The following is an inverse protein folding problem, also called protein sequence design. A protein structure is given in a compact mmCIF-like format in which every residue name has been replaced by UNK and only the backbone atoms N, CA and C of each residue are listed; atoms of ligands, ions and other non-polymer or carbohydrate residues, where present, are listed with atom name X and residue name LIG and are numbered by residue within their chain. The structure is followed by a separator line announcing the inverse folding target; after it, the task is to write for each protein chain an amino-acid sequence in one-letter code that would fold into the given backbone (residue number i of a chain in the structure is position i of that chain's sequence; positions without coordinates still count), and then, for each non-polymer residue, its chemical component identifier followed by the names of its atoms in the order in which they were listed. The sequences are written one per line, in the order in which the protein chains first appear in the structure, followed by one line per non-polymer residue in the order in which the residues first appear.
data_IF_784298735889
#
_entry.id   IF_784298735889
#
_cell.length_a   1.000
_cell.length_b   1.000
_cell.length_c   1.000
_cell.angle_alpha   90.00
_cell.angle_beta   90.00
_cell.angle_gamma   90.00
#
_symmetry.space_group_name_H-M   'P 1'
#
loop_
_entity.id
_entity.type
_entity.pdbx_description
1 polymer ?
#
# COMPACT_ATOMS: atom_id res chain seq x y z
N UNK A 1 7.04 -8.28 -24.24
CA UNK A 1 8.45 -7.80 -23.44
C UNK A 1 9.07 -8.40 -21.89
N UNK A 2 7.99 -9.87 -21.75
CA UNK A 2 7.69 -10.13 -20.01
C UNK A 2 8.71 -10.94 -20.03
N UNK A 3 9.93 -11.43 -20.79
CA UNK A 3 11.01 -12.28 -20.32
C UNK A 3 12.38 -11.95 -20.51
N UNK A 4 12.40 -10.36 -20.97
CA UNK A 4 13.83 -10.46 -20.73
C UNK A 4 14.73 -9.68 -19.45
N UNK A 5 15.56 -10.02 -18.50
CA UNK A 5 15.70 -9.06 -17.66
C UNK A 5 16.04 -8.03 -17.68
N UNK A 6 16.17 -6.37 -16.61
CA UNK A 6 15.90 -5.68 -16.97
C UNK A 6 17.68 -4.92 -17.76
N UNK A 7 18.39 -5.43 -17.28
CA UNK A 7 19.72 -5.85 -18.01
C UNK A 7 19.78 -6.21 -19.25
N UNK A 8 18.56 -7.74 -19.80
CA UNK A 8 18.96 -8.04 -21.07
C UNK A 8 17.71 -6.68 -21.93
N UNK A 9 16.99 -6.58 -21.54
CA UNK A 9 15.55 -5.52 -22.26
C UNK A 9 17.06 -3.94 -22.32
N UNK A 10 17.90 -3.67 -21.91
CA UNK A 10 18.54 -2.55 -21.74
C UNK A 10 19.54 -3.22 -23.22
N UNK A 11 20.39 -4.06 -22.85
CA UNK A 11 20.84 -4.65 -24.13
C UNK A 11 20.22 -5.04 -25.30
N UNK A 12 18.35 -5.25 -25.54
CA UNK A 12 18.14 -5.52 -26.70
C UNK A 12 17.78 -4.24 -27.08
N UNK A 13 16.99 -3.18 -26.74
CA UNK A 13 16.69 -1.46 -27.04
C UNK A 13 17.54 -1.12 -26.96
N UNK A 14 18.65 -0.56 -25.85
CA UNK A 14 19.25 0.26 -26.15
C UNK A 14 20.70 0.12 -27.33
N UNK A 15 21.30 -1.09 -26.98
CA UNK A 15 22.41 -1.28 -27.53
C UNK A 15 22.36 -2.37 -29.12
N UNK A 16 21.23 -2.81 -29.25
CA UNK A 16 20.87 -3.59 -30.46
C UNK A 16 20.52 -2.89 -31.43
N UNK A 17 18.57 -2.33 -30.85
CA UNK A 17 18.36 -1.33 -31.67
C UNK A 17 18.43 -0.01 -31.90
N UNK A 18 18.75 0.32 -30.54
CA UNK A 18 19.38 1.72 -30.56
C UNK A 18 18.39 2.75 -30.42
N UNK A 19 17.04 2.58 -29.82
CA UNK A 19 16.22 3.45 -28.84
C UNK A 19 16.34 4.29 -28.67
N UNK A 20 15.77 5.47 -28.25
CA UNK A 20 16.52 6.63 -27.42
C UNK A 20 15.70 6.37 -26.13
N UNK A 21 16.63 6.50 -25.05
CA UNK A 21 16.17 6.48 -23.48
C UNK A 21 14.84 7.37 -23.28
N UNK A 22 15.00 8.50 -23.65
CA UNK A 22 14.02 9.08 -23.38
C UNK A 22 11.93 8.27 -23.72
N UNK A 23 12.55 8.01 -24.78
CA UNK A 23 11.36 6.82 -25.39
C UNK A 23 11.42 5.86 -24.30
N UNK A 24 12.24 4.93 -24.37
CA UNK A 24 11.81 3.83 -23.24
C UNK A 24 11.74 4.59 -22.08
N UNK A 25 11.90 5.60 -21.54
CA UNK A 25 11.86 6.08 -20.23
C UNK A 25 9.96 6.32 -20.17
N UNK A 26 9.68 6.86 -21.25
CA UNK A 26 7.48 7.13 -21.51
C UNK A 26 7.02 6.09 -21.62
N UNK A 27 7.48 4.97 -22.06
CA UNK A 27 6.89 3.63 -21.91
C UNK A 27 6.55 3.03 -20.38
N UNK A 28 7.49 3.77 -20.10
CA UNK A 28 7.72 3.00 -17.71
C UNK A 28 6.98 4.36 -18.02
N UNK A 29 6.35 4.99 -18.32
CA UNK A 29 5.37 6.15 -17.57
C UNK A 29 6.29 7.52 -16.93
N UNK A 30 7.58 7.39 -17.30
CA UNK A 30 8.25 8.67 -16.58
C UNK A 30 8.97 9.82 -17.75
N UNK A 31 7.83 10.38 -17.95
CA UNK A 31 8.35 11.60 -18.63
C UNK A 31 9.21 12.87 -18.25
N UNK A 32 10.53 12.39 -18.90
CA UNK A 32 11.19 13.71 -18.64
C UNK A 32 11.35 14.82 -18.97
N UNK A 33 11.33 15.96 -17.71
CA UNK A 33 10.78 17.60 -18.69
C UNK A 33 12.06 17.95 -19.07
N UNK A 34 11.57 19.05 -20.08
CA UNK A 34 12.79 18.81 -21.18
C UNK A 34 14.28 19.88 -21.02
N UNK A 35 13.77 20.72 -19.50
CA UNK A 35 15.04 20.66 -18.23
C UNK A 35 16.16 19.80 -18.30
N UNK A 36 15.87 18.47 -17.96
CA UNK A 36 16.11 17.06 -18.03
C UNK A 36 16.31 16.61 -18.95
N UNK A 37 16.46 16.67 -20.40
CA UNK A 37 16.64 16.30 -21.55
C UNK A 37 17.64 15.96 -22.14
N UNK A 38 19.04 17.09 -21.55
CA UNK A 38 20.41 17.38 -21.68
C UNK A 38 21.20 16.85 -20.52
N UNK A 39 20.40 15.83 -19.75
CA UNK A 39 21.32 14.97 -18.60
C UNK A 39 22.22 13.98 -19.63
N UNK A 40 22.97 13.86 -18.65
CA UNK A 40 23.89 12.79 -19.37
C UNK A 40 23.40 11.51 -19.53
N UNK A 41 23.83 10.97 -20.45
CA UNK A 41 23.17 9.28 -20.92
C UNK A 41 23.00 8.36 -20.02
N UNK A 42 24.42 8.58 -19.25
CA UNK A 42 24.28 7.42 -17.97
C UNK A 42 23.53 7.67 -17.05
N UNK A 43 22.91 8.81 -16.76
CA UNK A 43 22.08 8.85 -15.42
C UNK A 43 20.47 8.86 -16.06
N UNK A 44 20.42 9.05 -17.26
CA UNK A 44 19.14 8.63 -17.77
C UNK A 44 18.63 6.94 -17.89
N UNK A 45 20.18 6.25 -17.99
CA UNK A 45 20.05 5.05 -18.16
C UNK A 45 19.64 4.73 -16.73
N UNK A 46 20.28 4.77 -15.40
CA UNK A 46 20.32 4.66 -14.56
C UNK A 46 18.73 4.96 -13.96
N UNK A 47 17.73 5.81 -14.57
CA UNK A 47 16.76 5.88 -14.35
C UNK A 47 15.55 4.77 -15.03
N UNK A 48 16.26 4.91 -16.12
CA UNK A 48 15.30 3.79 -16.94
C UNK A 48 15.87 2.06 -16.36
N UNK A 49 16.85 1.90 -15.70
CA UNK A 49 16.85 0.49 -15.12
C UNK A 49 16.34 0.37 -13.87
N UNK A 50 16.00 2.04 -13.06
CA UNK A 50 15.28 1.79 -11.65
C UNK A 50 14.05 1.68 -12.55
N UNK A 51 12.96 2.05 -13.55
CA UNK A 51 12.36 2.23 -13.94
C UNK A 51 11.69 1.00 -14.55
N UNK A 52 12.22 0.13 -15.06
CA UNK A 52 11.99 -1.47 -15.73
C UNK A 52 12.35 -2.35 -14.01
N UNK A 53 13.27 -2.23 -13.35
CA UNK A 53 13.24 -2.69 -12.45
C UNK A 53 12.54 -2.81 -10.91
N UNK A 54 11.25 -1.51 -10.89
CA UNK A 54 9.98 -1.01 -11.14
C UNK A 54 8.69 -1.76 -11.11
N UNK A 55 8.89 -1.19 -12.70
CA UNK A 55 7.83 -2.28 -13.66
C UNK A 55 7.49 -3.95 -13.10
N UNK A 56 8.78 -4.33 -13.57
CA UNK A 56 9.30 -5.98 -13.11
C UNK A 56 8.89 -5.90 -12.07
N UNK A 57 9.15 -5.17 -10.90
CA UNK A 57 8.57 -5.62 -9.27
C UNK A 57 7.48 -5.74 -9.51
N UNK A 58 6.69 -4.63 -9.93
CA UNK A 58 4.98 -4.75 -9.55
C UNK A 58 4.20 -6.28 -9.50
N UNK A 59 3.33 -6.55 -8.98
CA UNK A 59 3.14 -7.57 -8.82
C UNK A 59 1.78 -8.01 -9.64
N UNK A 60 1.42 -8.89 -10.38
CA UNK A 60 0.95 -9.38 -11.30
C UNK A 60 -0.65 -9.52 -10.63
N UNK A 61 -1.89 -9.51 -11.15
CA UNK A 61 -2.95 -9.88 -10.62
C UNK A 61 -3.19 -11.51 -10.93
N UNK A 62 -3.82 -11.86 -9.63
CA UNK A 62 -4.40 -13.45 -10.38
C UNK A 62 -5.43 -13.38 -10.79
N UNK A 63 -5.69 -13.50 -12.05
CA UNK A 63 -6.81 -13.73 -12.98
C UNK A 63 -7.55 -14.57 -12.62
N UNK A 64 -7.60 -16.05 -11.65
CA UNK A 64 -8.68 -16.67 -11.20
C UNK A 64 -9.87 -16.09 -10.15
N UNK A 65 -9.13 -14.69 -9.21
CA UNK A 65 -10.17 -13.79 -8.55
C UNK A 65 -10.13 -12.43 -9.33
N UNK A 66 -11.96 -12.32 -9.53
CA UNK A 66 -12.51 -11.45 -10.38
C UNK A 66 -13.40 -10.60 -9.64
N UNK A 67 -14.53 -11.90 -9.12
CA UNK A 67 -15.57 -11.51 -8.76
C UNK A 67 -16.02 -11.35 -7.33
N UNK A 68 -17.49 -10.63 -7.08
CA UNK A 68 -17.41 -10.43 -5.68
C UNK A 68 -18.00 -11.40 -4.85
N UNK A 69 -18.05 -12.37 -5.20
CA UNK A 69 -18.12 -14.02 -4.78
C UNK A 69 -16.78 -14.54 -4.40
N UNK A 70 -15.95 -14.06 -5.15
CA UNK A 70 -14.28 -14.65 -4.67
C UNK A 70 -13.87 -13.82 -3.71
N UNK A 71 -14.40 -12.51 -3.47
CA UNK A 71 -14.39 -11.67 -2.40
C UNK A 71 -14.87 -12.33 -1.20
N UNK A 72 -16.09 -12.63 -1.10
CA UNK A 72 -16.82 -13.37 -0.04
C UNK A 72 -15.95 -14.37 0.26
N UNK A 73 -15.79 -15.65 -0.23
CA UNK A 73 -14.84 -16.62 -0.61
C UNK A 73 -13.46 -16.05 0.32
N UNK A 74 -13.17 -15.80 -0.13
CA UNK A 74 -11.52 -15.41 0.74
C UNK A 74 -11.52 -14.99 2.41
N UNK A 75 -12.70 -14.23 2.52
CA UNK A 75 -12.84 -13.73 3.82
C UNK A 75 -13.21 -14.49 3.84
N UNK A 76 -13.94 -15.32 4.10
CA UNK A 76 -14.93 -16.42 4.65
C UNK A 76 -13.37 -17.97 5.03
N UNK A 77 -12.26 -17.77 4.17
CA UNK A 77 -11.47 -19.07 4.03
C UNK A 77 -10.16 -18.00 4.85
N UNK A 78 -9.82 -17.34 4.88
CA UNK A 78 -8.68 -16.27 4.99
C UNK A 78 -8.44 -16.40 6.72
N UNK A 79 -7.26 -16.77 7.31
CA UNK A 79 -7.41 -16.44 9.19
C UNK A 79 -6.43 -15.94 9.56
N UNK A 80 -5.87 -14.97 8.09
CA UNK A 80 -4.34 -14.09 8.68
C UNK A 80 -4.50 -12.99 7.93
N UNK A 81 -5.73 -12.37 7.82
CA UNK A 81 -6.06 -11.41 7.00
C UNK A 81 -5.20 -9.99 7.52
N UNK A 82 -4.75 -9.21 6.57
CA UNK A 82 -4.04 -7.88 6.57
C UNK A 82 -4.82 -7.00 6.45
N UNK A 83 -5.26 -5.76 7.26
CA UNK A 83 -5.82 -4.61 6.22
C UNK A 83 -5.31 -3.28 6.92
N UNK A 84 -4.86 -2.51 5.64
CA UNK A 84 -4.72 -0.91 5.14
C UNK A 84 -5.59 -0.43 5.15
N UNK A 85 -6.00 0.49 6.10
CA UNK A 85 -6.80 1.82 6.10
C UNK A 85 -6.23 2.83 5.73
N UNK A 86 -6.74 3.78 5.36
CA UNK A 86 -6.49 5.30 5.32
C UNK A 86 -7.71 6.35 5.57
N UNK A 87 -7.60 7.47 5.23
CA UNK A 87 -8.80 8.31 6.52
C UNK A 87 -9.72 8.25 5.58
N UNK A 88 -9.93 7.65 4.52
CA UNK A 88 -11.92 6.97 3.97
C UNK A 88 -12.58 5.90 4.60
N UNK A 89 -11.77 5.49 6.06
CA UNK A 89 -12.96 4.80 6.94
C UNK A 89 -13.39 5.29 8.01
N UNK A 90 -12.47 6.88 7.85
CA UNK A 90 -13.41 7.80 8.97
C UNK A 90 -13.69 9.08 8.40
N UNK A 91 -14.43 8.85 7.30
CA UNK A 91 -15.09 10.17 6.48
C UNK A 91 -16.42 10.17 7.06
N UNK A 92 -17.37 9.20 7.28
CA UNK A 92 -18.33 8.66 7.88
C UNK A 92 -18.27 9.79 9.74
N UNK A 93 -17.17 8.90 10.10
CA UNK A 93 -16.85 9.56 11.43
C UNK A 93 -17.25 10.86 11.63
N UNK A 94 -17.17 11.78 11.02
CA UNK A 94 -17.14 13.62 10.77
C UNK A 94 -15.95 13.95 10.83
N UNK A 95 -14.92 13.15 10.34
CA UNK A 95 -13.62 13.11 10.36
C UNK A 95 -13.66 13.45 9.07
N UNK A 96 -13.20 14.72 8.25
CA UNK A 96 -12.82 14.56 6.52
C UNK A 96 -11.46 14.34 6.42
N UNK A 97 -11.36 13.57 4.71
CA UNK A 97 -9.92 12.96 4.66
C UNK A 97 -9.49 14.15 4.52
N UNK A 98 -8.08 13.55 3.81
CA UNK A 98 -6.80 15.46 3.41
C UNK A 98 -7.39 15.63 2.16
N UNK A 99 -7.45 15.08 1.12
CA UNK A 99 -7.26 15.11 -0.26
C UNK A 99 -8.92 15.47 -0.96
N UNK A 100 -9.63 15.18 -0.50
CA UNK A 100 -11.34 15.33 -1.82
C UNK A 100 -11.02 16.38 -1.59
N UNK A 101 -12.21 17.00 -2.23
CA UNK A 101 -13.17 18.32 -2.62
C UNK A 101 -13.37 18.92 -1.23
N UNK A 102 -14.42 18.74 -0.19
CA UNK A 102 -14.47 18.64 1.20
C UNK A 102 -13.26 18.19 2.26
N UNK A 103 -12.04 17.83 1.71
CA UNK A 103 -10.82 17.62 2.56
C UNK A 103 -9.87 18.39 3.64
N UNK A 104 -9.34 17.99 4.28
CA UNK A 104 -8.47 19.16 4.84
C UNK A 104 -8.03 20.45 4.11
N UNK A 105 -6.79 19.71 2.70
CA UNK A 105 -6.10 20.86 2.08
C UNK A 105 -7.21 21.50 1.78
N UNK A 106 -8.14 21.93 1.04
CA UNK A 106 -9.00 22.80 0.69
C UNK A 106 -8.86 23.83 1.73
N UNK A 107 -9.37 23.85 3.15
CA UNK A 107 -9.41 25.06 3.85
C UNK A 107 -7.84 25.36 4.08
N UNK A 108 -6.51 25.14 3.73
CA UNK A 108 -5.51 25.49 3.93
C UNK A 108 -5.27 26.54 3.32
N UNK A 109 -5.70 27.19 1.70
CA UNK A 109 -5.61 27.87 0.95
C UNK A 109 -5.09 29.24 1.44
N UNK A 110 -5.93 29.57 3.33
CA UNK A 110 -6.10 30.80 3.95
C UNK A 110 -4.45 31.02 4.59
N UNK A 111 -3.24 30.03 4.34
CA UNK A 111 -2.29 30.28 4.55
C UNK A 111 -1.20 29.82 4.10
N UNK A 112 -1.51 30.61 2.81
CA UNK A 112 -0.49 30.61 1.57
C UNK A 112 0.66 29.81 1.13
N UNK A 113 0.10 28.41 1.45
CA UNK A 113 1.05 27.26 1.18
C UNK A 113 1.35 26.89 -0.33
N UNK A 114 2.53 26.17 -0.59
CA UNK A 114 2.17 26.53 -2.15
C UNK A 114 2.42 24.75 -2.27
N UNK A 115 2.09 24.06 -1.05
CA UNK A 115 1.37 23.00 -1.33
C UNK A 115 0.94 22.68 0.21
N UNK A 116 -0.41 22.36 0.15
CA UNK A 116 -0.82 21.51 1.89
C UNK A 116 -0.10 20.58 2.37
N UNK A 117 0.52 19.85 2.08
CA UNK A 117 1.50 18.86 2.58
C UNK A 117 2.47 19.39 3.64
N UNK A 118 3.07 20.53 3.50
CA UNK A 118 4.23 21.50 4.11
C UNK A 118 3.54 21.38 5.09
N UNK A 119 2.35 21.80 5.57
CA UNK A 119 1.65 21.17 7.00
C UNK A 119 2.46 20.01 8.15
N UNK A 120 2.88 19.68 7.19
CA UNK A 120 3.10 18.14 8.07
C UNK A 120 4.48 17.83 7.53
N UNK A 121 4.87 19.11 6.99
CA UNK A 121 6.64 19.10 6.53
C UNK A 121 7.19 19.23 8.32
N UNK A 122 8.25 18.41 8.55
CA UNK A 122 9.26 18.74 9.61
C UNK A 122 9.56 19.78 9.73
N UNK A 123 10.34 20.11 8.31
CA UNK A 123 11.54 21.58 8.15
C UNK A 123 10.43 22.78 8.19
N UNK A 124 9.18 22.48 7.64
CA UNK A 124 8.82 23.36 7.38
C UNK A 124 7.63 23.97 8.42
N UNK A 125 7.88 22.48 9.63
CA UNK A 125 7.18 22.50 11.51
C UNK A 125 8.39 23.30 11.95
N UNK A 126 9.52 22.96 12.01
CA UNK A 126 10.81 23.89 12.82
C UNK A 126 10.87 25.64 12.22
N UNK A 127 10.36 25.75 11.13
CA UNK A 127 10.27 27.43 11.07
C UNK A 127 9.11 28.20 11.43
N UNK A 128 7.84 27.81 10.99
CA UNK A 128 6.61 28.12 11.49
C UNK A 128 5.56 26.83 12.15
N UNK A 129 6.02 26.48 13.29
CA UNK A 129 4.64 25.79 14.06
C UNK A 129 3.84 25.99 14.38
N UNK A 130 3.54 27.79 14.45
CA UNK A 130 2.14 28.21 14.49
C UNK A 130 1.60 27.77 13.76
N UNK A 131 1.51 27.58 12.11
CA UNK A 131 0.79 27.01 11.11
C UNK A 131 0.16 25.92 11.50
N UNK A 132 0.89 24.68 11.94
CA UNK A 132 0.28 23.55 12.07
C UNK A 132 -0.37 23.53 13.43
N UNK A 133 -0.12 24.46 14.29
CA UNK A 133 -0.92 24.84 15.80
C UNK A 133 -2.46 25.30 15.44
N UNK A 134 -2.30 26.01 14.87
CA UNK A 134 -3.74 26.70 14.47
C UNK A 134 -4.60 25.90 13.53
N UNK A 135 -4.33 25.14 13.16
CA UNK A 135 -5.12 23.73 12.46
C UNK A 135 -5.44 22.31 13.52
N UNK A 136 -4.51 22.20 14.08
CA UNK A 136 -4.19 20.91 15.09
C UNK A 136 -5.57 20.45 16.16
N UNK A 137 -6.27 21.67 16.19
CA UNK A 137 -7.82 21.44 17.14
C UNK A 137 -9.06 20.51 16.25
N UNK A 138 -8.52 20.66 14.61
CA UNK A 138 -9.65 20.25 14.14
C UNK A 138 -9.25 18.56 13.73
N UNK A 139 -7.89 18.57 13.81
CA UNK A 139 -7.59 16.88 13.62
C UNK A 139 -7.32 16.27 15.15
N UNK A 140 -7.55 17.24 16.15
CA UNK A 140 -7.41 16.72 17.78
C UNK A 140 -8.24 15.33 17.53
N UNK A 141 -8.11 14.37 18.55
CA UNK A 141 -8.89 12.86 18.51
C UNK A 141 -10.17 13.90 19.62
N UNK A 142 -11.79 13.48 19.27
CA UNK A 142 -12.68 13.99 19.24
C UNK A 142 -13.20 12.49 19.66
N UNK A 143 -14.59 13.00 20.66
CA UNK A 143 -15.62 11.85 20.75
C UNK A 143 -16.46 10.98 19.22
N UNK A 144 -15.78 10.59 18.60
CA UNK A 144 -16.16 10.43 17.46
C UNK A 144 -16.42 8.94 17.67
N UNK A 145 -17.24 8.36 16.97
CA UNK A 145 -18.02 7.02 17.12
C UNK A 145 -17.21 6.00 16.14
N UNK A 146 -17.07 4.98 16.11
CA UNK A 146 -16.38 4.30 15.12
C UNK A 146 -17.32 4.13 13.94
N UNK A 147 -16.48 3.71 12.78
CA UNK A 147 -17.92 4.07 11.39
C UNK A 147 -18.01 2.24 11.29
N UNK A 148 -18.91 1.90 10.51
CA UNK A 148 -18.97 0.15 10.19
C UNK A 148 -17.69 -0.37 9.62
N UNK A 149 -17.04 0.65 8.94
CA UNK A 149 -15.33 0.24 8.49
C UNK A 149 -14.79 -0.56 9.87
N UNK A 150 -14.78 0.50 10.99
CA UNK A 150 -13.73 0.39 11.80
C UNK A 150 -14.34 -1.29 12.41
N UNK A 151 -15.87 -0.81 12.56
CA UNK A 151 -16.44 -2.55 13.44
C UNK A 151 -16.53 -3.79 12.56
N UNK A 152 -16.09 -3.66 11.07
CA UNK A 152 -15.83 -4.34 10.32
C UNK A 152 -14.56 -4.91 10.78
N UNK A 153 -13.65 -4.67 10.54
CA UNK A 153 -12.35 -4.98 11.31
C UNK A 153 -11.94 -5.14 12.93
N UNK A 154 -13.19 -5.05 13.44
CA UNK A 154 -13.01 -5.11 14.77
C UNK A 154 -13.52 -6.69 14.90
N UNK A 155 -14.21 -7.24 13.98
CA UNK A 155 -15.28 -8.18 13.73
C UNK A 155 -14.44 -9.29 13.03
N UNK A 156 -13.36 -9.00 12.61
CA UNK A 156 -12.54 -9.72 11.67
C UNK A 156 -11.30 -10.08 12.83
N UNK A 157 -11.20 -8.97 13.59
CA UNK A 157 -10.50 -9.66 15.04
C UNK A 157 -11.22 -10.40 16.15
N UNK A 158 -12.42 -10.40 16.61
CA UNK A 158 -12.98 -11.19 17.00
C UNK A 158 -13.43 -12.79 16.38
N UNK A 159 -13.26 -12.48 15.01
CA UNK A 159 -13.09 -14.13 14.46
C UNK A 159 -12.02 -15.27 14.55
N UNK A 160 -10.94 -14.45 14.98
CA UNK A 160 -9.93 -14.57 14.75
C UNK A 160 -8.57 -14.60 13.61
N UNK A 161 -9.58 -13.61 12.36
CA UNK A 161 -9.25 -13.68 11.40
C UNK A 161 -8.41 -12.44 10.87
N UNK A 162 -7.81 -11.69 11.60
CA UNK A 162 -7.20 -10.20 11.56
C UNK A 162 -5.59 -10.77 11.87
N UNK A 163 -4.90 -10.88 11.34
CA UNK A 163 -3.39 -10.81 11.19
C UNK A 163 -3.26 -9.78 11.89
N UNK A 164 -3.20 -8.27 11.11
CA UNK A 164 -3.28 -6.73 11.93
C UNK A 164 -3.61 -5.56 11.14
N UNK A 165 -4.58 -4.63 11.50
CA UNK A 165 -4.36 -3.42 10.86
C UNK A 165 -3.66 -2.30 10.99
N UNK A 166 -2.96 -2.17 9.70
CA UNK A 166 -1.99 -1.02 9.51
C UNK A 166 -2.37 0.23 8.93
N UNK A 167 -2.72 1.28 10.08
CA UNK A 167 -3.80 2.44 10.07
C UNK A 167 -2.52 3.60 9.35
N UNK A 168 -3.08 4.55 8.29
CA UNK A 168 -2.03 5.64 8.03
C UNK A 168 -3.31 6.74 9.20
N UNK A 169 -4.28 6.58 9.66
CA UNK A 169 -4.98 7.50 10.40
C UNK A 169 -4.09 7.59 11.62
N UNK A 170 -4.19 9.48 11.80
CA UNK A 170 -4.01 9.62 13.25
C UNK A 170 -4.84 10.17 14.31
N UNK A 171 -6.45 9.67 14.33
CA UNK A 171 -7.60 9.97 15.05
C UNK A 171 -7.89 8.85 15.79
N UNK A 172 -7.00 7.77 15.66
CA UNK A 172 -7.08 7.01 17.07
C UNK A 172 -8.58 5.87 17.26
N UNK A 173 -9.00 5.88 16.03
CA UNK A 173 -10.18 5.92 16.26
C UNK A 173 -10.89 4.15 16.11
N UNK A 174 -10.05 3.36 15.77
CA UNK A 174 -9.23 1.50 15.49
C UNK A 174 -8.85 1.55 17.31
N UNK A 175 -8.68 2.14 18.27
CA UNK A 175 -8.30 2.10 19.52
C UNK A 175 -10.17 2.35 20.53
N UNK A 176 -10.38 3.28 19.93
CA UNK A 176 -12.14 3.69 20.52
C UNK A 176 -12.70 2.30 19.86
N UNK A 177 -12.38 1.51 18.87
CA UNK A 177 -13.65 0.53 18.17
C UNK A 177 -12.91 -0.57 19.19
N UNK A 178 -12.05 -0.75 19.88
CA UNK A 178 -11.11 -1.70 20.54
C UNK A 178 -10.32 -2.66 20.21
N UNK A 179 -9.52 -2.25 18.34
CA UNK A 179 -9.17 -3.50 17.83
C UNK A 179 -7.75 -3.27 18.42
N UNK A 180 -6.98 -4.50 18.76
CA UNK A 180 -6.13 -4.69 19.47
C UNK A 180 -4.71 -4.99 18.55
N UNK A 181 -5.06 -5.42 17.28
CA UNK A 181 -4.27 -5.55 16.16
C UNK A 181 -3.99 -4.53 15.80
N UNK A 182 -4.08 -3.26 15.94
CA UNK A 182 -2.95 -2.67 14.99
C UNK A 182 -2.12 -1.41 15.31
N UNK A 183 -1.77 -0.93 14.21
CA UNK A 183 -0.63 -0.78 13.49
C UNK A 183 -0.63 0.99 13.42
N UNK A 184 -0.10 1.89 14.06
CA UNK A 184 -0.18 3.78 13.66
C UNK A 184 1.11 3.55 12.53
N UNK A 185 0.45 3.65 11.21
CA UNK A 185 1.67 3.67 10.81
C UNK A 185 2.70 5.45 10.58
N UNK A 186 1.50 6.26 10.78
CA UNK A 186 1.92 7.62 10.43
C UNK A 186 2.07 8.30 12.15
N UNK A 187 1.80 7.32 13.03
CA UNK A 187 2.14 7.71 14.88
C UNK A 187 0.53 7.96 15.00
N UNK A 188 0.26 8.64 16.15
CA UNK A 188 -0.91 9.48 16.61
C UNK A 188 -0.67 10.56 17.69
N UNK A 189 -1.61 11.17 18.24
CA UNK A 189 -1.71 12.15 19.05
C UNK A 189 -1.82 11.60 21.05
N UNK A 190 -1.67 10.03 21.11
CA UNK A 190 -1.19 9.51 22.34
C UNK A 190 -0.26 9.78 22.94
N UNK A 191 0.43 10.56 22.41
CA UNK A 191 1.43 10.78 22.93
C UNK A 191 2.22 12.22 22.34
N UNK A 192 3.21 13.22 22.80
CA UNK A 192 3.81 14.22 22.14
C UNK A 192 5.58 14.71 22.65
N UNK A 193 5.93 14.79 22.11
CA UNK A 193 7.68 14.82 22.03
C UNK A 193 8.54 16.25 21.43
N UNK A 194 9.13 17.00 22.61
CA UNK A 194 9.95 18.12 22.10
C UNK A 194 11.09 18.00 21.17
N UNK A 195 11.15 18.83 20.23
CA UNK A 195 11.53 18.43 18.69
C UNK A 195 13.54 18.97 18.94
N UNK A 196 13.83 18.92 20.04
CA UNK A 196 15.26 19.26 20.53
C UNK A 196 15.66 18.09 21.61
N UNK A 197 14.81 17.98 22.80
CA UNK A 197 15.23 16.99 23.62
C UNK A 197 14.80 15.76 23.29
N UNK A 198 13.65 15.81 22.94
CA UNK A 198 13.06 14.18 22.50
C UNK A 198 12.24 13.73 24.56
N UNK A 199 12.22 14.73 25.30
CA UNK A 199 11.68 14.27 26.51
C UNK A 199 10.26 14.10 25.66
N UNK A 200 9.51 12.88 26.17
CA UNK A 200 8.18 12.40 25.92
C UNK A 200 7.27 13.11 26.48
N UNK A 201 5.73 13.40 26.15
CA UNK A 201 4.96 13.77 27.30
C UNK A 201 3.63 13.32 27.40
N UNK A 202 2.94 12.71 27.89
CA UNK A 202 1.53 12.48 27.21
C UNK A 202 0.78 12.96 26.00
N UNK A 203 0.11 12.46 25.63
CA UNK A 203 -0.85 13.57 24.21
C UNK A 203 -1.69 14.55 25.05
N UNK A 204 -2.39 14.66 26.23
CA UNK A 204 -3.20 15.40 26.71
C UNK A 204 -2.24 16.68 27.16
N UNK A 205 -0.86 16.28 27.69
CA UNK A 205 -0.11 17.73 28.22
C UNK A 205 -0.03 18.75 27.25
N UNK A 206 -0.63 18.94 25.97
CA UNK A 206 -0.46 19.86 25.09
C UNK A 206 -2.23 20.34 24.54
N UNK A 207 -2.80 19.48 25.47
CA UNK A 207 -4.05 19.49 24.64
C UNK A 207 -4.47 20.99 25.11
N UNK A 208 -4.59 21.74 25.98
CA UNK A 208 -4.85 23.05 26.31
C UNK A 208 -4.48 23.80 25.18
N UNK A 209 -3.21 24.02 24.71
CA UNK A 209 -2.34 24.57 23.68
C UNK A 209 -2.69 24.37 22.38
N UNK A 210 -3.10 23.13 22.19
CA UNK A 210 -3.82 22.88 20.95
C UNK A 210 -4.84 23.66 21.02
N UNK A 211 -6.25 23.47 21.99
CA UNK A 211 -7.76 24.29 21.31
C UNK A 211 -7.16 25.88 21.61
N UNK A 212 -6.82 26.12 22.30
CA UNK A 212 -6.26 27.83 22.42
C UNK A 212 -5.37 28.17 21.08
N UNK A 213 -5.00 27.06 20.51
CA UNK A 213 -4.13 27.62 19.14
C UNK A 213 -3.22 28.30 19.59
N UNK A 214 -1.95 27.77 20.34
CA UNK A 214 -0.90 28.63 21.02
C UNK A 214 -0.31 26.92 20.78
N UNK A 215 1.34 27.47 20.44
CA UNK A 215 2.62 26.73 20.46
C UNK A 215 3.04 26.35 21.85
N UNK A 216 2.72 24.88 22.16
CA UNK A 216 3.29 24.62 23.19
C UNK A 216 5.00 24.41 22.71
N UNK A 217 5.39 24.93 24.14
CA UNK A 217 6.99 24.77 24.41
C UNK A 217 7.88 23.83 25.36
N UNK A 218 8.57 23.23 25.53
CA UNK A 218 8.99 22.17 26.36
C UNK A 218 9.37 23.29 27.71
N UNK A 219 8.99 22.61 28.77
CA UNK A 219 9.50 23.38 29.98
C UNK A 219 10.79 22.69 30.51
N UNK A 220 11.36 21.46 30.06
CA UNK A 220 12.60 20.94 30.81
C UNK A 220 13.60 21.86 29.53
N UNK A 221 13.54 22.03 28.08
CA UNK A 221 14.54 22.77 27.48
C UNK A 221 14.42 24.41 27.94
N UNK A 222 13.40 25.04 28.42
CA UNK A 222 13.16 26.66 28.47
C UNK A 222 14.00 27.01 29.74
N UNK A 223 14.16 25.74 31.00
CA UNK A 223 14.97 26.18 32.33
C UNK A 223 16.40 25.81 31.65
N UNK A 224 16.67 25.54 30.52
CA UNK A 224 18.34 25.24 30.28
C UNK A 224 18.79 26.26 29.52
N UNK A 225 18.30 27.12 28.81
CA UNK A 225 18.26 28.12 27.25
C UNK A 225 18.27 29.53 28.15
N UNK A 226 19.46 29.78 27.83
CA UNK A 226 19.40 31.76 27.73
C UNK A 226 18.91 31.77 26.50
N UNK A 227 18.22 33.32 26.37
CA UNK A 227 17.36 33.80 25.93
C UNK A 227 18.15 33.87 24.27
N UNK A 228 19.68 33.69 23.95
CA UNK A 228 20.01 34.02 22.87
C UNK A 228 20.64 33.00 22.03
N UNK A 229 20.68 31.68 22.68
CA UNK A 229 21.27 30.54 21.79
C UNK A 229 20.55 29.87 20.84
N UNK A 230 19.12 29.99 20.62
CA UNK A 230 18.39 28.80 20.13
C UNK A 230 18.05 29.41 18.78
N UNK A 231 18.31 29.00 17.55
CA UNK A 231 17.48 29.25 16.10
C UNK A 231 16.29 28.61 15.94
N UNK A 232 16.22 27.59 16.76
CA UNK A 232 14.99 26.97 16.41
C UNK A 232 13.98 26.74 18.30
N UNK A 233 12.93 27.13 18.03
CA UNK A 233 12.45 26.94 19.25
C UNK A 233 11.86 25.47 19.91
N UNK A 234 11.91 25.52 21.32
CA UNK A 234 11.87 24.11 22.22
C UNK A 234 10.17 23.66 21.46
N UNK A 235 9.95 23.16 20.90
CA UNK A 235 8.31 23.17 20.27
C UNK A 235 8.03 21.67 20.92
N UNK A 236 6.80 21.38 21.55
CA UNK A 236 6.55 20.24 21.65
C UNK A 236 6.18 19.60 20.71
N UNK A 237 5.92 18.53 19.84
CA UNK A 237 4.95 17.82 18.39
C UNK A 237 4.14 16.93 19.12
N UNK A 238 3.27 16.88 18.44
CA UNK A 238 2.94 15.17 18.67
C UNK A 238 3.48 14.10 17.31
N UNK A 239 2.94 12.85 18.61
CA UNK A 239 3.87 12.03 17.82
C UNK A 239 3.50 11.61 16.57
N UNK A 240 2.99 12.35 15.48
CA UNK A 240 2.24 11.66 14.30
C UNK A 240 3.44 11.88 13.62
N UNK A 241 4.00 10.92 12.38
CA UNK A 241 5.05 11.40 11.77
C UNK A 241 4.86 12.45 10.79
N UNK A 242 5.82 13.66 10.14
CA UNK A 242 5.60 13.98 9.52
C UNK A 242 5.98 13.76 8.14
N UNK A 243 6.27 14.41 7.05
CA UNK A 243 7.31 14.24 6.18
C UNK A 243 8.42 14.87 6.33
N UNK A 244 9.34 13.60 5.91
CA UNK A 244 10.89 13.56 6.54
C UNK A 244 10.95 12.93 7.69
N UNK A 245 10.04 12.57 8.46
CA UNK A 245 10.46 11.60 9.25
C UNK A 245 10.63 10.30 9.11
N UNK A 246 11.00 9.40 9.41
CA UNK A 246 10.84 7.77 9.93
C UNK A 246 9.92 6.95 10.21
N UNK A 247 9.13 6.14 9.76
CA UNK A 247 8.08 5.65 10.38
C UNK A 247 8.53 4.89 11.80
N UNK A 248 7.53 4.96 13.00
CA UNK A 248 8.10 3.79 13.72
C UNK A 248 8.49 2.70 13.41
N UNK A 249 9.60 2.32 14.52
CA UNK A 249 10.35 1.05 13.99
C UNK A 249 9.46 -0.28 14.60
N UNK A 250 8.50 0.29 15.06
CA UNK A 250 7.51 -1.01 15.21
C UNK A 250 6.93 -1.63 13.93
N UNK A 251 6.59 -0.75 12.67
CA UNK A 251 6.25 -0.52 11.11
C UNK A 251 6.79 -1.86 10.73
N UNK A 252 8.48 -1.62 10.77
CA UNK A 252 9.28 -2.57 10.07
C UNK A 252 9.42 -3.92 10.78
N UNK A 253 9.40 -4.05 11.92
CA UNK A 253 9.69 -5.21 12.36
C UNK A 253 8.27 -5.56 12.73
N UNK A 254 7.26 -5.36 12.53
CA UNK A 254 5.56 -6.28 12.51
C UNK A 254 5.45 -6.35 11.24
N UNK A 255 6.05 -5.80 10.38
CA UNK A 255 5.72 -5.87 8.53
C UNK A 255 6.67 -7.00 7.80
N UNK A 256 7.98 -7.34 8.34
CA UNK A 256 8.65 -8.56 8.59
C UNK A 256 8.20 -9.52 8.78
N UNK A 257 7.48 -9.70 9.97
CA UNK A 257 6.95 -10.96 10.45
C UNK A 257 5.66 -11.08 9.51
N UNK A 258 4.43 -10.36 9.60
CA UNK A 258 3.08 -10.46 9.05
C UNK A 258 3.28 -10.34 7.49
N UNK A 259 4.00 -9.73 6.89
CA UNK A 259 4.27 -10.59 5.55
C UNK A 259 4.27 -11.90 4.99
N UNK A 260 4.75 -12.61 6.03
CA UNK A 260 4.74 -14.00 5.81
C UNK A 260 3.81 -15.07 6.30
N UNK A 261 3.48 -14.22 7.12
CA UNK A 261 2.05 -15.03 7.70
C UNK A 261 0.65 -14.90 6.68
N UNK A 262 0.81 -13.89 6.28
CA UNK A 262 -0.70 -13.20 5.48
C UNK A 262 -1.13 -13.94 4.92
N UNK A 263 -2.39 -14.60 4.42
CA UNK A 263 -3.44 -15.48 3.43
C UNK A 263 -4.51 -14.36 2.44
N UNK A 264 -4.21 -12.99 2.92
CA UNK A 264 -5.25 -11.88 2.22
C UNK A 264 -5.12 -10.56 2.83
N UNK A 265 -4.36 -9.64 2.16
CA UNK A 265 -4.50 -8.32 2.02
C UNK A 265 -5.99 -7.42 1.63
N UNK A 266 -6.23 -6.64 2.63
CA UNK A 266 -7.53 -5.82 1.89
C UNK A 266 -6.79 -4.15 2.22
N UNK A 267 -7.08 -3.60 1.15
CA UNK A 267 -7.00 -1.88 0.98
C UNK A 267 -8.12 -1.44 1.24
N UNK A 268 -8.47 -0.52 2.75
CA UNK A 268 -9.75 -0.01 2.47
C UNK A 268 -9.60 1.17 2.87
N UNK A 269 -10.35 2.20 1.95
CA UNK A 269 -10.01 4.05 2.61
C UNK A 269 -8.63 4.52 2.23
N UNK A 270 -7.67 3.98 1.29
CA UNK A 270 -6.67 4.72 0.98
C UNK A 270 -6.58 4.60 -0.63
N UNK A 271 -5.79 5.83 -0.57
CA UNK A 271 -4.97 6.23 -2.12
C UNK A 271 -4.22 5.59 -2.92
N UNK A 272 -3.47 5.11 -0.91
CA UNK A 272 -2.02 4.69 -1.48
C UNK A 272 -1.07 5.30 -2.37
N UNK A 273 -1.32 6.96 -2.12
CA UNK A 273 0.15 7.80 -2.56
C UNK A 273 0.73 7.96 -1.43
N UNK A 274 0.69 7.92 -0.19
CA UNK A 274 2.02 8.13 0.61
C UNK A 274 3.41 6.71 0.82
N UNK A 275 4.19 7.07 0.13
CA UNK A 275 5.25 6.20 1.19
C UNK A 275 5.95 6.33 2.57
N UNK A 276 5.90 5.14 3.21
CA UNK A 276 6.51 3.70 2.41
C UNK A 276 5.13 2.86 2.62
N UNK A 277 4.24 3.37 3.16
CA UNK A 277 3.18 2.17 3.24
C UNK A 277 2.40 1.68 2.03
N UNK A 278 2.42 2.69 0.74
CA UNK A 278 2.25 2.92 -0.27
C UNK A 278 2.68 1.37 -1.01
N UNK A 279 4.16 1.31 -0.55
CA UNK A 279 5.08 0.25 -0.70
C UNK A 279 4.76 -0.78 -0.80
N UNK A 280 4.25 -1.28 0.62
CA UNK A 280 4.34 -2.49 1.50
C UNK A 280 3.78 -3.55 0.26
N UNK A 281 2.42 -3.25 -0.91
CA UNK A 281 2.04 -4.11 -1.60
C UNK A 281 3.30 -5.14 -2.78
N UNK A 282 4.36 -4.27 -2.81
CA UNK A 282 5.45 -4.29 -3.61
C UNK A 282 6.45 -5.45 -3.14
N UNK A 283 6.12 -5.48 -1.91
CA UNK A 283 6.89 -6.62 -0.77
C UNK A 283 6.31 -7.77 -0.19
N UNK A 284 4.55 -8.27 -0.64
CA UNK A 284 4.11 -9.27 -0.25
C UNK A 284 4.35 -10.12 -1.47
N UNK A 285 3.79 -11.57 -1.17
CA UNK A 285 3.98 -12.64 -2.11
C UNK A 285 2.96 -12.68 -3.36
N UNK A 286 4.27 -12.41 -4.08
CA UNK A 286 3.15 -12.37 -5.69
C UNK A 286 1.53 -13.37 -5.49
N UNK A 287 1.35 -14.54 -4.91
CA UNK A 287 0.43 -15.24 -4.81
C UNK A 287 -0.46 -14.89 -3.34
N UNK A 288 -0.29 -13.66 -3.02
CA UNK A 288 -1.24 -13.22 -1.81
C UNK A 288 -2.88 -12.55 -2.54
N UNK A 289 -3.93 -12.90 -2.52
CA UNK A 289 -4.69 -12.27 -3.36
C UNK A 289 -4.96 -10.87 -2.36
N UNK A 290 -5.26 -9.69 -3.10
CA UNK A 290 -5.40 -8.24 -2.64
C UNK A 290 -6.47 -7.91 -3.05
N UNK A 291 -7.23 -7.08 -2.53
CA UNK A 291 -8.51 -6.58 -2.50
C UNK A 291 -8.38 -5.34 -2.57
N UNK A 292 -8.80 -4.40 -3.29
CA UNK A 292 -9.40 -2.75 -2.68
C UNK A 292 -10.79 -2.20 -2.29
N UNK A 293 -10.71 -1.73 -1.40
CA UNK A 293 -12.54 -1.56 -0.69
C UNK A 293 -11.96 0.12 -0.82
N UNK A 294 -12.23 1.39 -2.16
CA UNK A 294 -12.50 2.65 -1.93
C UNK A 294 -12.92 3.37 -2.70
N UNK A 295 -13.46 4.88 -2.74
CA UNK A 295 -13.79 5.33 -3.07
C UNK A 295 -13.80 5.97 -4.78
N UNK A 296 -12.21 5.68 -5.35
CA UNK A 296 -11.97 5.65 -6.48
C UNK A 296 -11.46 4.58 -6.41
N UNK A 297 -10.79 4.01 -8.39
CA UNK A 297 -9.91 2.85 -8.13
C UNK A 297 -8.52 3.46 -8.32
N UNK A 298 -7.84 2.12 -7.68
CA UNK A 298 -6.18 2.54 -7.86
C UNK A 298 -5.41 2.14 -9.08
N UNK A 299 -5.06 2.98 -10.41
CA UNK A 299 -5.14 2.45 -11.37
C UNK A 299 -3.26 1.92 -11.68
N UNK A 300 -2.27 2.67 -10.69
CA UNK A 300 -1.01 2.31 -10.36
C UNK A 300 -0.79 0.98 -9.80
N UNK A 301 -1.22 0.12 -8.91
CA UNK A 301 -1.48 -0.99 -8.02
C UNK A 301 -2.35 -2.11 -8.64
N UNK A 302 -1.95 -2.88 -9.19
CA UNK A 302 -2.76 -3.90 -9.21
C UNK A 302 -3.49 -5.06 -8.77
N UNK A 303 -4.69 -4.93 -7.92
CA UNK A 303 -5.46 -5.32 -7.76
C UNK A 303 -6.05 -6.66 -7.61
N UNK A 304 -6.69 -7.44 -7.44
CA UNK A 304 -7.35 -8.96 -7.97
C UNK A 304 -8.47 -8.49 -8.14
N UNK A 305 -9.66 -7.87 -7.24
CA UNK A 305 -11.10 -7.07 -7.24
C UNK A 305 -10.76 -5.59 -6.82
N UNK A 306 -11.15 -4.70 -7.26
CA UNK A 306 -11.69 -3.68 -6.84
C UNK A 306 -12.98 -3.57 -6.32
N UNK A 307 -13.05 -2.84 -5.11
CA UNK A 307 -14.48 -2.69 -4.72
C UNK A 307 -15.12 -0.88 -4.79
N UNK A 308 -15.33 -0.24 -5.72
CA UNK A 308 -15.48 0.95 -5.77
C UNK A 308 -16.87 1.45 -5.38
N UNK A 309 -16.86 2.39 -4.05
CA UNK A 309 -17.70 3.56 -3.40
C UNK A 309 -17.47 3.35 -1.71
N UNK A 310 -18.61 3.90 -1.14
CA UNK A 310 -18.37 4.06 0.09
C UNK A 310 -18.12 2.95 1.22
N UNK A 311 -16.92 2.80 1.58
CA UNK A 311 -16.44 1.46 2.34
C UNK A 311 -17.74 0.84 3.43
N UNK A 312 -18.19 2.23 4.13
CA UNK A 312 -19.53 1.41 5.21
C UNK A 312 -20.58 0.58 4.58
N UNK A 313 -20.74 1.06 3.53
CA UNK A 313 -21.81 0.77 2.67
C UNK A 313 -21.24 -0.92 1.73
N UNK A 314 -19.84 -0.72 1.76
CA UNK A 314 -19.68 -2.05 1.22
C UNK A 314 -19.30 -3.25 2.08
N UNK A 315 -18.53 -3.01 3.25
CA UNK A 315 -18.41 -3.85 4.79
C UNK A 315 -19.74 -4.41 4.80
N UNK A 316 -20.69 -3.39 4.60
CA UNK A 316 -22.19 -3.80 5.58
C UNK A 316 -22.92 -4.82 4.24
N UNK A 317 -22.95 -5.02 3.25
CA UNK A 317 -23.28 -5.65 2.03
C UNK A 317 -22.12 -7.05 2.07
N UNK A 318 -21.00 -7.21 2.61
CA UNK A 318 -19.67 -8.10 2.62
C UNK A 318 -20.52 -9.37 3.97
N UNK A 319 -21.13 -8.21 5.32
CA UNK A 319 -21.39 -8.95 6.55
C UNK A 319 -22.21 -9.94 6.17
N UNK A 320 -23.58 -8.83 5.23
CA UNK A 320 -24.89 -9.73 5.49
C UNK A 320 -24.95 -11.16 4.79
N UNK A 321 -23.89 -10.74 3.58
CA UNK A 321 -23.71 -12.13 2.44
C UNK A 321 -22.62 -13.21 2.76
N UNK A 322 -21.84 -12.89 4.10
CA UNK A 322 -21.15 -13.53 4.95
C UNK A 322 -22.03 -14.13 6.17
N UNK A 323 -23.12 -13.52 6.60
CA UNK A 323 -23.93 -14.37 7.51
C UNK A 323 -23.69 -13.76 8.38
N UNK A 324 -22.89 -12.09 8.78
CA UNK A 324 -22.28 -12.17 9.46
C UNK A 324 -22.99 -10.75 10.47
N UNK A 325 -23.09 -10.10 11.63
CA UNK A 325 -23.62 -8.86 11.89
C UNK A 325 -22.27 -7.89 12.75
N UNK A 326 -22.09 -6.69 12.32
CA UNK A 326 -21.56 -6.03 12.73
C UNK A 326 -21.70 -5.07 13.90
N UNK A 327 -20.94 -5.60 14.71
CA UNK A 327 -21.08 -5.21 16.22
C UNK A 327 -21.33 -3.86 16.34
N UNK A 328 -21.92 -2.84 17.24
CA UNK A 328 -22.90 -1.80 17.25
C UNK A 328 -22.84 -0.57 16.55
N UNK A 329 -23.51 -1.25 15.49
CA UNK A 329 -23.00 -0.35 14.11
C UNK A 329 -25.28 -0.54 13.74
N UNK A 330 -25.68 0.28 14.15
CA UNK A 330 -27.51 0.98 13.28
C UNK A 330 -27.12 0.17 11.93
N UNK A 331 -28.24 -0.76 11.61
CA UNK A 331 -28.22 -1.20 10.26
C UNK A 331 -29.09 0.47 9.43
N UNK A 332 -28.34 0.77 8.41
CA UNK A 332 -28.49 1.30 7.46
C UNK A 332 -29.34 0.68 6.52
N UNK A 333 -30.80 1.29 6.09
CA UNK A 333 -31.48 0.38 4.96
C UNK A 333 -30.24 0.65 3.74
N UNK A 334 -29.67 -0.16 3.20
CA UNK A 334 -28.83 -0.66 1.81
C UNK A 334 -29.58 -0.41 1.21
N UNK A 335 -29.39 0.80 0.44
CA UNK A 335 -30.09 0.48 -1.41
C UNK A 335 -30.28 -0.45 -1.70
N UNK A 336 -31.38 -0.57 -2.03
CA UNK A 336 -31.08 -2.10 -3.45
C UNK A 336 -29.66 -1.88 -4.11
N UNK A 337 -29.28 -2.55 -4.71
CA UNK A 337 -28.28 -2.65 -5.60
C UNK A 337 -29.06 -2.74 -6.91
N UNK A 338 -29.35 -1.68 -7.22
CA UNK A 338 -29.95 -0.87 -8.56
C UNK A 338 -28.33 -0.99 -9.37
N UNK A 339 -27.83 -2.10 -9.09
CA UNK A 339 -26.72 -1.63 -10.99
C UNK A 339 -27.63 -1.72 -12.34
N UNK A 340 -28.01 -0.23 -12.29
CA UNK A 340 -28.63 -0.71 -13.53
C UNK A 340 -26.95 -0.63 -14.87
N UNK A 341 -27.32 -2.06 -15.13
CA UNK A 341 -26.55 -2.66 -15.89
C UNK A 341 -26.29 -1.63 -17.75
N UNK A 342 -26.89 -0.47 -17.60
CA UNK A 342 -27.50 0.35 -18.93
C UNK A 342 -26.85 1.40 -18.54
N UNK A 343 -25.67 2.12 -17.63
CA UNK A 343 -25.07 3.28 -18.01
C UNK A 343 -23.45 2.84 -17.98
N UNK A 344 -22.99 1.50 -18.19
CA UNK A 344 -21.80 0.95 -18.00
C UNK A 344 -20.99 1.70 -19.34
N UNK A 345 -19.99 3.03 -19.22
CA UNK A 345 -18.62 2.42 -19.35
C UNK A 345 -18.31 0.69 -19.21
N UNK A 346 -17.42 0.10 -20.51
CA UNK A 346 -17.21 -1.47 -19.93
C UNK A 346 -16.16 -0.68 -18.93
N UNK A 347 -16.39 -1.49 -17.58
CA UNK A 347 -15.25 -1.58 -16.36
C UNK A 347 -14.29 -2.95 -16.62
N UNK A 348 -13.27 -2.80 -16.05
CA UNK A 348 -12.74 -4.25 -16.03
C UNK A 348 -13.38 -5.07 -15.46
N UNK A 349 -13.46 -6.21 -15.35
CA UNK A 349 -14.39 -7.65 -14.78
C UNK A 349 -14.25 -7.83 -13.69
N UNK A 350 -13.19 -6.94 -13.07
CA UNK A 350 -12.65 -7.40 -11.44
C UNK A 350 -12.90 -5.84 -11.15
N UNK A 351 -13.44 -5.24 -11.11
CA UNK A 351 -14.40 -3.85 -10.58
C UNK A 351 -15.56 -4.03 -10.49
N UNK A 352 -16.37 -3.43 -9.19
CA UNK A 352 -17.63 -3.97 -8.94
C UNK A 352 -17.35 -2.51 -8.18
N UNK A 353 -19.03 -1.85 -8.71
CA UNK A 353 -19.47 -0.19 -8.42
C UNK A 353 -20.60 -0.45 -7.29
N UNK A 354 -20.38 0.73 -6.45
CA UNK A 354 -21.02 0.72 -5.70
C UNK A 354 -21.65 2.01 -5.22
N UNK A 355 -22.60 2.85 -4.21
CA UNK A 355 -23.21 4.00 -4.31
C UNK A 355 -21.90 4.67 -3.42
N UNK A 356 -21.36 5.71 -4.26
CA UNK A 356 -20.60 6.97 -3.56
C UNK A 356 -19.29 6.61 -4.33
N UNK A 357 -19.21 5.56 -5.30
CA UNK A 357 -18.53 5.86 -6.39
C UNK A 357 -18.35 6.58 -7.05
N UNK A 358 -16.38 6.90 -7.06
CA UNK A 358 -16.11 8.13 -7.76
C UNK A 358 -15.16 7.79 -9.11
N UNK A 359 -15.74 7.99 -10.51
CA UNK A 359 -15.04 6.69 -11.48
C UNK A 359 -15.09 8.38 -12.42
N UNK A 360 -13.56 8.63 -12.90
CA UNK A 360 -13.10 9.95 -13.57
C UNK A 360 -13.29 9.42 -15.34
N UNK A 361 -14.07 10.13 -16.04
CA UNK A 361 -14.57 9.59 -17.43
C UNK A 361 -13.64 10.02 -18.18
N UNK A 362 -12.35 10.85 -17.84
CA UNK A 362 -11.47 10.97 -18.90
C UNK A 362 -9.77 10.09 -18.67
N UNK A 363 -9.81 9.08 -17.35
CA UNK A 363 -9.24 7.90 -17.15
C UNK A 363 -9.96 6.52 -17.64
N UNK A 364 -10.76 6.69 -18.15
CA UNK A 364 -11.62 5.59 -19.16
C UNK A 364 -11.18 5.68 -20.37
N UNK A 365 -10.51 6.21 -21.41
CA UNK A 365 -10.65 6.37 -23.06
C UNK A 365 -9.01 5.70 -23.23
N UNK A 366 -8.07 5.77 -21.92
CA UNK A 366 -7.24 5.22 -22.54
C UNK A 366 -7.10 3.02 -22.18
N UNK A 367 -8.11 3.01 -21.50
CA UNK A 367 -8.28 1.31 -20.96
C UNK A 367 -8.68 0.58 -22.10
N UNK A 368 -9.09 1.15 -23.08
CA UNK A 368 -9.83 0.47 -24.00
C UNK A 368 -8.91 -0.18 -24.94
N UNK A 369 -7.35 0.76 -24.84
CA UNK A 369 -6.67 0.35 -25.99
C UNK A 369 -5.90 -0.52 -24.91
N UNK A 370 -5.61 -0.58 -23.53
CA UNK A 370 -4.68 -2.10 -23.26
C UNK A 370 -5.33 -3.26 -23.24
N UNK A 371 -6.86 -3.02 -22.68
CA UNK A 371 -7.31 -4.51 -22.68
C UNK A 371 -7.87 -5.46 -23.29
N UNK A 372 -7.66 -4.40 -25.22
CA UNK A 372 -8.10 -5.62 -26.31
C UNK A 372 -6.70 -6.03 -26.58
N UNK A 373 -5.64 -5.69 -26.44
CA UNK A 373 -3.90 -6.12 -26.82
C UNK A 373 -3.89 -7.24 -25.71
N UNK A 374 -4.00 -6.75 -24.42
CA UNK A 374 -3.68 -7.83 -23.30
C UNK A 374 -4.71 -9.23 -23.64
N UNK A 375 -6.00 -9.10 -23.75
CA UNK A 375 -6.52 -10.26 -24.18
C UNK A 375 -6.78 -10.78 -25.22
N UNK A 376 -6.16 -10.18 -26.57
CA UNK A 376 -5.48 -11.09 -28.02
C UNK A 376 -4.46 -11.65 -27.72
N UNK A 377 -3.54 -10.92 -26.70
CA UNK A 377 -2.06 -11.94 -26.55
C UNK A 377 -2.60 -13.13 -25.47
N UNK A 378 -3.33 -12.78 -24.72
CA UNK A 378 -3.46 -14.17 -23.76
C UNK A 378 -4.23 -15.52 -24.48
N UNK A 379 -5.19 -14.33 -25.45
CA UNK A 379 -6.12 -15.78 -25.99
C UNK A 379 -4.98 -16.51 -26.86
N UNK A 380 -4.34 -15.69 -27.80
CA UNK A 380 -3.50 -16.55 -29.24
C UNK A 380 -2.28 -17.30 -28.23
N UNK A 381 -1.53 -17.00 -26.91
CA UNK A 381 -0.18 -17.52 -25.68
C UNK A 381 -1.11 -18.97 -25.35
N UNK A 382 -2.34 -18.96 -24.94
CA UNK A 382 -3.38 -19.76 -24.46
C UNK A 382 -3.57 -20.96 -25.94
N UNK A 383 -3.31 -20.45 -26.46
CA UNK A 383 -3.66 -21.26 -28.35
C UNK A 383 -2.48 -21.76 -28.57
N UNK A 384 -1.74 -21.35 -27.82
CA UNK A 384 -0.03 -22.00 -28.39
C UNK A 384 0.09 -23.09 -27.66
N UNK A 385 -0.07 -22.68 -25.88
CA UNK A 385 0.23 -24.07 -25.30
C UNK A 385 -0.63 -24.94 -25.13
N UNK A 386 -2.26 -24.62 -25.75
CA UNK A 386 -2.33 -26.41 -26.10
C UNK A 386 -1.93 -26.77 -27.51
N UNK A 387 -1.37 -26.32 -28.76
CA UNK A 387 -0.50 -26.66 -29.45
C UNK A 387 0.72 -27.57 -28.97
N UNK A 388 1.67 -27.04 -27.90
CA UNK A 388 2.86 -27.47 -27.49
C UNK A 388 2.19 -28.76 -26.73
N UNK A 389 1.27 -28.51 -25.80
CA UNK A 389 0.87 -29.93 -25.24
C UNK A 389 0.25 -30.91 -26.04
N UNK A 390 -0.33 -30.56 -27.47
CA UNK A 390 -0.35 -32.00 -28.59
C UNK A 390 0.48 -32.34 -29.65
N UNK A 391 1.65 -31.06 -29.48
CA UNK A 391 2.91 -31.79 -29.94
C UNK A 391 3.47 -32.61 -29.18
N UNK A 392 3.45 -32.63 -28.13
CA UNK A 392 4.58 -33.78 -27.29
C UNK A 392 4.05 -34.75 -27.54
N UNK A 393 3.07 -35.36 -27.60
CA UNK A 393 2.28 -37.45 -27.70
C UNK A 393 2.47 -37.63 -28.70
N UNK A 394 3.08 -36.88 -29.84
CA UNK A 394 3.36 -37.50 -31.36
C UNK A 394 4.85 -38.42 -31.59
N UNK A 395 5.69 -37.38 -30.72
CA UNK A 395 6.98 -38.16 -31.25
C UNK A 395 7.77 -39.35 -30.13
N UNK A 396 6.84 -40.37 -29.80
CA UNK A 396 7.37 -41.63 -29.27
C UNK A 396 7.00 -42.30 -29.43
N UNK A 397 6.97 -43.00 -30.83
CA UNK A 397 6.53 -44.55 -31.34
C UNK A 397 7.42 -44.55 -32.63
N UNK A 398 8.90 -45.29 -32.30
CA UNK A 398 9.68 -46.21 -33.53
C UNK A 398 11.14 -46.08 -33.15
N UNK A 399 11.63 -46.75 -32.48
CA UNK A 399 12.15 -48.31 -33.23
C UNK A 399 13.42 -47.88 -33.41
N UNK A 400 15.13 -48.50 -32.86
CA UNK A 400 14.87 -49.97 -32.84
C UNK A 400 16.52 -50.38 -32.21
N UNK A 401 16.90 -51.32 -31.24
CA UNK A 401 18.03 -51.56 -31.29
C UNK A 401 19.51 -50.98 -30.98
N UNK A 402 19.96 -51.89 -30.02
CA UNK A 402 20.27 -52.91 -29.10
C UNK A 402 22.06 -53.50 -29.14
N UNK A 403 22.20 -53.81 -27.63
CA UNK A 403 23.12 -54.53 -27.69
C UNK A 403 23.49 -54.69 -25.82
N UNK A 404 23.31 -55.93 -25.22
CA UNK A 404 24.39 -56.56 -24.15
C UNK A 404 24.33 -55.64 -23.01
N UNK A 405 24.15 -56.34 -21.69
CA UNK A 405 24.29 -56.33 -20.23
C UNK A 405 25.55 -56.75 -20.44
N UNK A 406 26.05 -56.92 -19.17
CA UNK A 406 25.28 -56.74 -17.57
C UNK A 406 26.50 -56.01 -16.11
N UNK A 407 25.51 -56.01 -15.36
CA UNK A 407 25.91 -55.58 -13.72
C UNK A 407 26.83 -56.47 -13.21
N UNK A 408 27.94 -55.68 -12.48
CA UNK A 408 28.21 -56.13 -10.82
C UNK A 408 29.55 -54.85 -11.04
N UNK A 409 29.62 -54.42 -9.69
CA UNK A 409 29.32 -54.91 -8.06
C UNK A 409 30.12 -54.12 -7.14
N UNK A 410 29.91 -53.92 -5.97
CA UNK A 410 30.56 -53.69 -4.77
C UNK A 410 31.61 -52.77 -5.13
N UNK A 411 32.48 -51.67 -4.18
CA UNK A 411 32.84 -51.80 -3.01
C UNK A 411 33.08 -50.46 -2.63
N UNK A 412 33.07 -50.62 -1.33
CA UNK A 412 33.35 -50.17 -0.13
C UNK A 412 35.04 -49.77 0.51
N UNK A 413 35.48 -48.30 0.69
CA UNK A 413 36.75 -48.19 1.58
C UNK A 413 36.89 -46.67 2.10
N UNK A 414 36.60 -46.16 3.13
CA UNK A 414 37.78 -45.21 3.61
C UNK A 414 39.03 -46.43 3.92
N UNK A 415 40.34 -45.40 4.09
CA UNK A 415 40.61 -44.26 4.89
C UNK A 415 41.73 -43.41 4.42
N UNK A 416 41.78 -42.34 5.27
CA UNK A 416 42.75 -42.14 6.28
C UNK A 416 43.25 -40.43 6.98
N UNK A 417 43.46 -40.96 8.28
CA UNK A 417 43.63 -39.97 9.15
C UNK A 417 45.20 -39.59 9.00
N UNK A 418 46.26 -38.02 9.61
CA UNK A 418 47.04 -37.94 10.71
C UNK A 418 47.54 -36.13 10.39
N UNK A 419 46.78 -35.93 11.72
CA UNK A 419 47.65 -35.70 12.56
C UNK A 419 48.96 -34.61 12.33
N UNK A 420 48.59 -33.65 13.18
CA UNK A 420 49.78 -32.49 13.70
C UNK A 420 48.92 -31.18 14.47
N UNK A 421 49.63 -30.67 15.25
CA UNK A 421 50.16 -30.98 16.54
C UNK A 421 50.27 -29.58 17.42
N UNK A 422 49.76 -29.45 18.78
CA UNK A 422 50.12 -28.50 19.35
C UNK A 422 50.54 -27.54 19.85
N UNK A 423 50.52 -26.70 19.82
CA UNK A 423 51.71 -25.38 21.16
C UNK A 423 51.76 -24.11 21.25
N UNK A 424 50.90 -23.55 22.06
CA UNK A 424 51.02 -22.50 23.48
C UNK A 424 52.00 -21.16 23.34
N UNK A 425 51.03 -20.27 23.60
CA UNK A 425 51.06 -19.46 24.58
C UNK A 425 50.22 -18.24 24.73
#
# INVERSE_FOLDING_TARGET
MLFLGANDFVQEYLEKQKEPIIQLLDVFGVHVPPIAIDLEESYLKTILLQSITKFLGKRQRLLHINSFEDVIELIQKSKKIMVLTGAGVSVSCGIPDFRSSNGIYTKLGKYNLSDPQQMFDLEYFRIAPEIFYSFAKEIYPSNFKPSPSHMFIKLLENKDKLLRNYTQNIDTIESIAGINKVLNCHGSFASSSCILCHTKYPGDFIKKEIFEQKVPYCPACLKKRNDDEGLIPPVIKPDIVFFGEDLPDEFDQSFIKDREELDLLIVMGSSLKVAPVSEIMNYLPANVPQILINRTPNYDAHFDVQLIGYSDTIVQILCDKLGWELPDTPREQIPEIEASFEDLIRLPHYWHRFPGAQLDPAEFLDIESEEDDWNQEVSSEMQEIDVISIAMESEHLDGTQGSNLPLNGNLNTNPNQSTNEQQEN
#
